data_IF_534287341355
#
_entry.id   IF_534287341355
#
_cell.length_a   1.000
_cell.length_b   1.000
_cell.length_c   1.000
_cell.angle_alpha   90.00
_cell.angle_beta   90.00
_cell.angle_gamma   90.00
#
_symmetry.space_group_name_H-M   'P 1'
#
loop_
_entity.id
_entity.type
_entity.pdbx_description
1 polymer ?
#
# COMPACT_ATOMS: atom_id res chain seq x y z
N UNK A 1 -26.13 -10.84 111.86
CA UNK A 1 -26.98 -11.95 111.44
C UNK A 1 -27.78 -11.61 110.74
N UNK A 2 -28.29 -11.51 109.75
CA UNK A 2 -29.30 -11.75 108.76
C UNK A 2 -28.99 -11.25 107.03
N UNK A 3 -29.65 -12.05 106.46
CA UNK A 3 -28.69 -12.46 105.04
C UNK A 3 -29.75 -11.72 103.88
N UNK A 4 -28.83 -11.38 102.68
CA UNK A 4 -29.10 -11.23 101.54
C UNK A 4 -30.38 -11.86 101.21
N UNK A 5 -31.33 -10.67 100.31
CA UNK A 5 -32.03 -10.78 99.57
C UNK A 5 -31.50 -9.98 98.34
N UNK A 6 -30.79 -9.68 97.31
CA UNK A 6 -30.68 -9.22 95.54
C UNK A 6 -32.22 -9.16 95.29
N UNK A 7 -33.08 -8.23 95.06
CA UNK A 7 -33.92 -8.27 94.49
C UNK A 7 -33.46 -8.40 92.66
N UNK A 8 -33.17 -9.21 92.34
CA UNK A 8 -32.93 -9.15 90.73
C UNK A 8 -33.66 -7.98 89.89
N UNK A 9 -33.24 -7.10 89.44
CA UNK A 9 -33.41 -6.48 88.44
C UNK A 9 -34.00 -7.31 87.19
N UNK A 10 -35.22 -7.34 86.74
CA UNK A 10 -35.25 -7.63 85.57
C UNK A 10 -34.06 -8.04 84.38
N UNK A 11 -33.55 -8.74 84.25
CA UNK A 11 -32.63 -8.67 83.43
C UNK A 11 -34.08 -8.17 81.65
N UNK A 12 -33.50 -7.18 81.38
CA UNK A 12 -33.42 -7.23 79.91
C UNK A 12 -32.42 -7.76 79.43
N UNK A 13 -33.23 -9.12 78.95
CA UNK A 13 -32.24 -10.31 78.03
C UNK A 13 -32.48 -9.44 76.61
N UNK A 14 -31.35 -8.52 76.19
CA UNK A 14 -31.00 -8.30 75.13
C UNK A 14 -31.40 -9.15 74.08
N UNK A 15 -32.76 -8.87 73.78
CA UNK A 15 -33.71 -9.87 72.98
C UNK A 15 -32.86 -9.28 71.55
N UNK A 16 -31.98 -9.77 70.74
CA UNK A 16 -31.65 -9.75 69.87
C UNK A 16 -32.40 -10.32 68.88
N UNK A 17 -33.75 -10.48 69.08
CA UNK A 17 -34.12 -10.66 68.19
C UNK A 17 -34.23 -10.23 66.97
N UNK A 18 -34.30 -11.42 65.79
CA UNK A 18 -33.87 -11.20 65.07
C UNK A 18 -33.64 -9.23 63.83
N UNK A 19 -32.61 -9.06 63.92
CA UNK A 19 -32.37 -7.29 63.31
C UNK A 19 -33.29 -6.80 62.22
N UNK A 20 -33.23 -8.18 61.12
CA UNK A 20 -33.85 -8.37 59.92
C UNK A 20 -34.86 -9.39 60.37
N UNK A 21 -36.29 -9.52 60.58
CA UNK A 21 -37.30 -10.26 59.71
C UNK A 21 -37.64 -10.28 58.23
N UNK A 22 -37.54 -11.23 57.51
CA UNK A 22 -38.14 -11.24 56.09
C UNK A 22 -39.53 -11.82 56.61
N UNK A 23 -40.20 -10.59 56.06
CA UNK A 23 -41.65 -11.25 57.05
C UNK A 23 -42.30 -11.86 56.07
N UNK A 24 -42.67 -13.13 56.76
CA UNK A 24 -43.74 -14.16 56.24
C UNK A 24 -45.45 -13.66 56.63
N UNK A 25 -44.95 -12.60 57.66
CA UNK A 25 -46.21 -12.45 58.81
C UNK A 25 -46.55 -11.23 59.48
N UNK A 26 -45.75 -10.74 59.05
CA UNK A 26 -45.97 -9.39 59.52
C UNK A 26 -46.36 -8.36 59.03
N UNK A 27 -47.72 -7.76 58.50
CA UNK A 27 -48.60 -6.51 57.69
C UNK A 27 -47.93 -5.92 56.70
N UNK A 28 -48.95 -6.29 55.43
CA UNK A 28 -49.19 -6.07 54.21
C UNK A 28 -48.43 -7.14 53.22
N UNK A 29 -47.35 -7.28 53.00
CA UNK A 29 -46.37 -7.79 51.57
C UNK A 29 -44.82 -8.86 51.92
N UNK A 30 -45.38 -9.87 51.84
CA UNK A 30 -44.44 -10.94 52.17
C UNK A 30 -43.59 -10.61 51.27
N UNK A 31 -42.19 -11.29 51.87
CA UNK A 31 -40.75 -11.19 50.83
C UNK A 31 -40.06 -10.08 51.31
N UNK A 32 -40.45 -9.14 52.34
CA UNK A 32 -39.63 -7.49 51.95
C UNK A 32 -38.99 -8.26 53.64
N UNK A 33 -37.70 -6.96 53.26
CA UNK A 33 -36.31 -7.01 54.51
C UNK A 33 -37.28 -5.90 55.46
N UNK A 34 -38.07 -5.84 56.69
CA UNK A 34 -38.64 -4.85 57.41
C UNK A 34 -37.73 -4.90 58.94
N UNK A 35 -37.82 -3.78 59.46
CA UNK A 35 -36.86 -3.43 60.53
C UNK A 35 -37.97 -3.07 61.56
N UNK A 36 -37.96 -3.80 62.85
CA UNK A 36 -39.01 -3.38 64.18
C UNK A 36 -40.10 -4.00 64.04
N UNK A 37 -41.41 -3.35 64.79
CA UNK A 37 -42.83 -3.56 65.35
C UNK A 37 -43.70 -2.34 64.69
N UNK A 38 -44.55 -2.19 63.36
CA UNK A 38 -45.41 -0.78 62.81
C UNK A 38 -45.83 -0.05 63.72
N UNK A 39 -45.34 -0.72 65.31
CA UNK A 39 -46.27 -0.02 66.65
C UNK A 39 -45.36 1.41 67.31
N UNK A 40 -44.11 0.95 67.03
CA UNK A 40 -43.15 1.77 67.89
C UNK A 40 -42.60 3.11 66.35
N UNK A 41 -42.83 4.17 66.93
CA UNK A 41 -42.44 5.26 66.39
C UNK A 41 -41.52 5.38 66.20
N UNK A 42 -40.06 5.08 66.16
CA UNK A 42 -38.96 4.81 65.81
C UNK A 42 -38.31 3.64 64.72
N UNK A 43 -39.78 2.57 64.81
CA UNK A 43 -39.03 1.67 64.01
C UNK A 43 -39.30 1.86 62.69
N UNK A 44 -38.51 1.26 61.15
CA UNK A 44 -38.81 1.63 59.88
C UNK A 44 -40.05 1.02 59.72
N UNK A 45 -40.80 0.04 60.03
CA UNK A 45 -41.62 -0.95 59.49
C UNK A 45 -41.18 -1.66 58.71
N UNK A 46 -42.55 -2.16 57.89
CA UNK A 46 -42.85 -2.44 56.11
C UNK A 46 -43.55 -1.60 55.38
N UNK A 47 -42.46 -0.25 55.30
CA UNK A 47 -43.36 0.15 53.93
C UNK A 47 -43.26 -0.13 52.76
N UNK A 48 -44.34 0.26 51.69
CA UNK A 48 -44.35 -0.38 50.41
C UNK A 48 -42.94 -0.27 49.37
N UNK A 49 -42.50 0.74 49.23
CA UNK A 49 -40.93 0.47 48.91
C UNK A 49 -39.71 -0.32 49.69
N UNK A 50 -39.70 -0.94 51.33
CA UNK A 50 -38.96 -1.46 51.49
C UNK A 50 -38.06 -2.96 50.75
N UNK A 51 -36.66 -2.68 50.39
CA UNK A 51 -36.21 -3.97 50.05
C UNK A 51 -37.37 -5.40 49.54
N UNK A 52 -37.55 -6.30 48.95
CA UNK A 52 -37.72 -7.62 48.90
C UNK A 52 -36.46 -8.46 48.48
N UNK A 53 -36.14 -9.49 49.15
CA UNK A 53 -35.24 -10.34 48.78
C UNK A 53 -35.90 -11.95 48.25
N UNK A 54 -35.99 -11.96 46.95
CA UNK A 54 -36.67 -13.31 46.91
C UNK A 54 -36.07 -14.65 46.63
N UNK A 55 -37.08 -15.66 46.86
CA UNK A 55 -36.61 -17.22 46.94
C UNK A 55 -35.23 -17.38 45.91
N UNK A 56 -35.25 -16.83 44.61
CA UNK A 56 -33.99 -16.63 43.87
C UNK A 56 -32.64 -15.94 44.14
N UNK A 57 -32.67 -15.23 45.44
CA UNK A 57 -31.65 -14.56 45.62
C UNK A 57 -31.46 -13.28 45.08
N UNK A 58 -32.53 -12.40 44.43
CA UNK A 58 -32.83 -10.75 43.79
C UNK A 58 -32.67 -10.51 45.04
N UNK A 59 -32.07 -8.90 45.28
CA UNK A 59 -32.81 -7.91 45.51
C UNK A 59 -33.38 -7.07 45.18
N UNK A 60 -35.11 -6.72 45.15
CA UNK A 60 -35.34 -6.10 44.49
C UNK A 60 -35.53 -4.39 45.33
N UNK A 61 -35.31 -3.66 44.30
CA UNK A 61 -35.25 -1.86 45.20
C UNK A 61 -36.14 -0.77 44.30
N UNK A 62 -37.33 -0.77 44.62
CA UNK A 62 -38.12 0.02 43.89
C UNK A 62 -38.08 1.51 44.10
N UNK A 63 -37.59 2.16 44.48
CA UNK A 63 -36.24 3.32 44.47
C UNK A 63 -35.16 3.49 43.66
N UNK A 64 -34.47 4.10 44.00
CA UNK A 64 -33.09 4.38 43.53
C UNK A 64 -32.27 4.26 44.85
N UNK A 65 -31.05 3.49 44.43
CA UNK A 65 -30.17 2.39 45.39
C UNK A 65 -28.69 3.58 44.54
N UNK A 66 -28.04 3.50 46.07
CA UNK A 66 -27.37 4.49 46.10
C UNK A 66 -25.66 3.34 46.74
N UNK A 67 -25.03 3.11 45.79
CA UNK A 67 -23.88 2.06 46.31
C UNK A 67 -22.40 3.31 45.98
N UNK A 68 -21.18 2.78 46.93
CA UNK A 68 -20.10 2.79 46.44
C UNK A 68 -19.42 2.09 45.36
N UNK A 69 -19.77 0.58 45.22
CA UNK A 69 -19.55 -0.35 44.42
C UNK A 69 -20.59 -1.38 44.13
N UNK A 70 -20.67 -1.51 42.91
CA UNK A 70 -21.49 -3.00 42.67
C UNK A 70 -20.42 -4.04 42.23
N UNK A 71 -20.42 -5.36 43.20
CA UNK A 71 -19.51 -6.63 43.02
C UNK A 71 -20.33 -7.43 42.30
N UNK A 72 -20.07 -7.60 41.15
CA UNK A 72 -20.62 -8.80 39.77
C UNK A 72 -20.15 -8.45 38.61
N UNK A 73 -20.80 -9.02 37.45
CA UNK A 73 -20.35 -9.53 36.57
C UNK A 73 -21.04 -7.97 35.44
N UNK A 74 -21.91 -7.78 36.21
CA UNK A 74 -22.76 -6.37 35.94
C UNK A 74 -24.15 -6.62 34.40
N UNK A 75 -23.71 -7.72 34.16
CA UNK A 75 -24.42 -8.26 32.44
C UNK A 75 -25.85 -8.27 32.85
N UNK A 76 -26.49 -8.15 33.84
CA UNK A 76 -27.71 -8.31 33.71
C UNK A 76 -27.91 -6.94 34.38
N UNK A 77 -27.73 -5.60 34.58
CA UNK A 77 -27.80 -4.22 34.55
C UNK A 77 -28.61 -3.62 33.19
N UNK A 78 -29.71 -4.13 32.69
CA UNK A 78 -30.38 -3.00 31.96
C UNK A 78 -31.05 -1.99 32.08
N UNK A 79 -31.30 -1.04 31.00
CA UNK A 79 -31.99 0.75 31.25
C UNK A 79 -31.12 1.32 32.24
N UNK A 80 -29.69 1.54 31.70
CA UNK A 80 -29.22 2.53 32.62
C UNK A 80 -28.68 3.49 31.31
N UNK A 81 -29.40 4.41 31.49
CA UNK A 81 -28.88 5.48 30.40
C UNK A 81 -27.94 5.98 30.69
N UNK A 82 -27.11 5.87 29.26
CA UNK A 82 -25.97 7.02 28.91
C UNK A 82 -25.31 8.36 29.72
N UNK A 83 -26.20 8.24 30.27
CA UNK A 83 -26.00 10.05 30.96
C UNK A 83 -25.86 9.88 32.55
N UNK A 84 -26.29 8.51 32.66
CA UNK A 84 -26.19 7.88 34.15
C UNK A 84 -24.95 7.77 34.34
N UNK A 85 -24.29 7.73 33.77
CA UNK A 85 -22.95 6.14 34.05
C UNK A 85 -21.45 7.77 34.03
N UNK A 86 -21.21 8.08 35.23
CA UNK A 86 -19.85 9.13 34.76
C UNK A 86 -18.73 8.46 35.32
N UNK A 87 -17.80 8.48 34.82
CA UNK A 87 -16.34 7.77 34.61
C UNK A 87 -16.39 6.31 33.67
N UNK A 88 -17.25 5.80 33.22
CA UNK A 88 -16.87 4.79 31.90
C UNK A 88 -16.77 5.57 30.68
N UNK A 89 -14.96 5.21 30.58
CA UNK A 89 -14.84 5.97 29.07
C UNK A 89 -15.29 5.38 28.16
N UNK A 90 -16.56 5.80 27.71
CA UNK A 90 -17.77 5.48 27.00
C UNK A 90 -17.27 4.93 25.17
N UNK A 91 -16.27 5.42 24.81
CA UNK A 91 -15.56 4.71 23.18
C UNK A 91 -14.51 3.64 23.24
N UNK A 92 -14.89 2.37 23.80
CA UNK A 92 -13.57 1.09 23.38
C UNK A 92 -14.38 0.12 22.52
N UNK A 93 -13.63 -0.10 21.47
CA UNK A 93 -14.04 -1.18 20.63
C UNK A 93 -12.96 -2.31 21.69
N UNK A 94 -13.64 -3.76 21.91
CA UNK A 94 -13.25 -4.03 22.85
C UNK A 94 -13.20 -5.75 22.11
N UNK A 95 -12.72 -6.70 22.59
CA UNK A 95 -12.72 -8.32 22.01
C UNK A 95 -13.77 -8.80 22.24
N UNK A 96 -14.94 -9.29 21.35
CA UNK A 96 -16.01 -9.50 21.35
C UNK A 96 -17.41 -8.60 20.26
N UNK A 97 -16.77 -7.28 20.10
CA UNK A 97 -17.70 -6.71 19.95
C UNK A 97 -17.92 -6.34 18.56
N UNK A 98 -19.15 -6.69 17.98
CA UNK A 98 -20.01 -7.10 16.62
C UNK A 98 -20.36 -6.08 16.02
N UNK A 99 -20.54 -4.89 16.33
CA UNK A 99 -20.35 -3.66 15.37
C UNK A 99 -19.88 -2.28 16.24
N UNK A 100 -19.86 -1.60 15.87
CA UNK A 100 -18.86 -0.21 15.98
C UNK A 100 -19.21 0.56 14.90
N UNK A 101 -20.43 1.91 15.86
CA UNK A 101 -20.74 3.03 14.72
C UNK A 101 -20.41 3.95 15.32
N UNK A 102 -19.29 4.61 14.83
CA UNK A 102 -18.45 6.05 14.87
C UNK A 102 -19.24 7.15 14.43
N UNK A 103 -19.97 7.60 14.65
CA UNK A 103 -20.80 8.74 14.24
C UNK A 103 -19.76 10.50 14.38
N UNK A 104 -19.13 10.94 13.75
CA UNK A 104 -18.07 12.26 14.58
C UNK A 104 -19.32 13.29 13.83
N UNK A 105 -19.50 14.60 14.84
CA UNK A 105 -19.66 15.56 14.62
C UNK A 105 -18.91 16.38 14.63
N UNK A 106 -17.88 16.43 14.46
CA UNK A 106 -16.21 17.00 14.32
C UNK A 106 -15.76 17.37 12.64
N UNK A 107 -16.82 16.21 12.07
CA UNK A 107 -16.67 16.16 10.62
C UNK A 107 -15.50 15.44 9.83
N UNK A 108 -15.42 14.18 11.28
CA UNK A 108 -13.81 13.33 10.51
C UNK A 108 -13.82 12.30 11.58
N UNK A 109 -13.63 11.02 11.48
CA UNK A 109 -13.31 10.06 12.07
C UNK A 109 -11.53 10.09 12.02
N UNK A 110 -10.99 9.61 13.20
CA UNK A 110 -9.63 9.36 13.49
C UNK A 110 -9.44 8.25 14.45
N UNK A 111 -8.16 7.28 14.09
CA UNK A 111 -7.31 6.64 14.94
C UNK A 111 -6.16 6.81 15.12
N UNK A 112 -6.21 7.02 16.80
CA UNK A 112 -4.88 7.62 17.39
C UNK A 112 -4.28 6.90 17.87
N UNK A 113 -2.72 6.37 17.63
CA UNK A 113 -1.81 5.85 18.36
C UNK A 113 -1.11 6.54 19.33
N UNK A 114 -0.55 6.34 20.87
CA UNK A 114 -0.04 6.96 21.66
C UNK A 114 -0.17 8.22 21.53
N UNK A 115 -1.73 8.69 21.60
CA UNK A 115 -1.62 10.47 21.14
C UNK A 115 -1.49 10.91 19.40
N UNK A 116 -0.76 10.15 18.89
CA UNK A 116 -0.52 10.56 17.41
C UNK A 116 -1.54 10.14 16.36
N UNK A 117 -2.58 10.71 15.44
CA UNK A 117 -3.36 10.16 14.79
C UNK A 117 -2.63 9.70 13.83
N UNK A 118 -3.00 8.36 13.23
CA UNK A 118 -2.66 7.45 12.38
C UNK A 118 -3.28 7.36 11.13
N UNK A 119 -4.42 7.16 11.43
CA UNK A 119 -5.68 7.06 10.22
C UNK A 119 -6.73 8.19 10.31
N UNK A 120 -6.98 9.09 9.44
CA UNK A 120 -8.38 10.01 9.15
C UNK A 120 -9.50 9.68 8.45
N UNK A 121 -10.72 9.34 8.04
CA UNK A 121 -11.80 9.56 7.52
C UNK A 121 -12.04 11.43 7.32
N UNK A 122 -12.06 12.03 5.99
CA UNK A 122 -13.06 13.47 6.78
C UNK A 122 -14.30 13.27 6.22
N UNK A 123 -14.89 14.28 6.15
CA UNK A 123 -17.08 14.45 6.00
C UNK A 123 -16.70 14.02 4.27
N UNK A 124 -16.12 14.10 3.26
CA UNK A 124 -16.03 14.20 2.14
C UNK A 124 -15.23 12.72 1.64
N UNK A 125 -15.21 11.57 2.65
CA UNK A 125 -14.89 10.43 2.45
C UNK A 125 -13.71 9.97 2.16
N UNK A 126 -12.81 10.86 2.13
CA UNK A 126 -11.49 10.72 2.38
C UNK A 126 -10.59 10.06 2.92
N UNK A 127 -9.53 9.18 2.85
CA UNK A 127 -8.83 8.41 3.71
C UNK A 127 -7.63 8.65 4.22
N UNK A 128 -6.80 9.47 5.03
CA UNK A 128 -5.56 9.95 4.90
C UNK A 128 -4.77 9.08 6.46
N UNK A 129 -3.46 8.38 5.76
CA UNK A 129 -2.81 7.58 6.63
C UNK A 129 -1.41 8.37 7.12
N UNK A 130 -1.12 8.81 8.27
CA UNK A 130 -0.26 9.81 8.36
C UNK A 130 -0.38 11.53 8.15
N UNK A 131 -1.38 11.66 7.75
CA UNK A 131 -1.83 13.04 6.90
C UNK A 131 -3.03 13.28 7.76
N UNK A 132 -3.32 14.58 8.27
CA UNK A 132 -4.84 15.17 8.74
C UNK A 132 -5.92 15.94 7.23
N UNK A 133 -4.87 15.86 6.23
CA UNK A 133 -5.61 17.08 5.00
C UNK A 133 -5.36 15.97 3.55
N UNK A 134 -6.69 14.63 3.14
CA UNK A 134 -6.03 14.21 2.24
C UNK A 134 -6.93 14.83 1.25
N UNK A 135 -6.09 14.74 0.38
CA UNK A 135 -6.34 15.62 -0.75
C UNK A 135 -7.04 14.71 -1.67
N UNK A 136 -6.98 13.04 -1.88
CA UNK A 136 -7.20 11.96 -2.64
C UNK A 136 -7.86 10.67 -1.71
N UNK A 137 -9.35 10.39 -2.33
CA UNK A 137 -9.74 9.28 -1.70
C UNK A 137 -9.18 8.27 -0.40
N UNK A 138 -7.50 7.82 -0.78
CA UNK A 138 -6.65 7.55 -0.33
C UNK A 138 -5.39 7.98 -0.33
N UNK A 139 -4.70 8.45 1.12
CA UNK A 139 -3.85 9.15 0.84
C UNK A 139 -3.14 8.75 1.73
N UNK A 140 -1.95 8.52 1.43
CA UNK A 140 -0.90 7.87 2.34
C UNK A 140 0.34 8.26 2.69
N UNK A 141 0.86 9.06 3.49
CA UNK A 141 2.27 9.33 3.76
C UNK A 141 3.22 9.44 5.15
N UNK A 142 4.06 9.72 4.82
CA UNK A 142 5.10 9.52 6.30
C UNK A 142 4.30 10.77 7.48
N UNK A 143 3.99 10.21 8.74
CA UNK A 143 4.07 11.18 8.88
C UNK A 143 4.42 12.92 9.17
N UNK A 144 3.89 13.94 9.13
CA UNK A 144 4.78 15.20 9.66
C UNK A 144 5.55 15.56 8.11
N UNK A 145 5.47 15.11 6.99
CA UNK A 145 5.57 15.43 5.46
C UNK A 145 4.65 15.59 4.93
N UNK A 146 5.01 17.25 3.97
CA UNK A 146 3.95 17.77 3.29
C UNK A 146 3.14 16.47 1.82
N UNK A 147 2.21 17.10 1.27
CA UNK A 147 1.22 15.82 0.69
C UNK A 147 2.23 15.64 -0.63
N UNK A 148 2.72 14.24 -1.09
CA UNK A 148 3.28 13.81 -1.90
C UNK A 148 2.90 12.55 -2.28
N UNK A 149 1.61 12.47 -3.60
CA UNK A 149 0.99 11.67 -3.62
C UNK A 149 1.52 10.14 -3.93
N UNK A 150 1.99 9.37 -2.77
CA UNK A 150 2.39 8.09 -2.88
C UNK A 150 1.56 7.16 -2.54
N UNK A 151 0.36 7.33 -3.34
CA UNK A 151 -0.90 6.24 -2.65
C UNK A 151 -0.24 4.62 -4.04
N UNK A 152 -0.19 3.85 -3.93
CA UNK A 152 0.14 2.37 -4.41
C UNK A 152 -0.99 1.78 -4.18
N UNK A 153 -2.52 2.09 -5.51
CA UNK A 153 -3.71 1.25 -4.57
C UNK A 153 -3.80 -0.38 -5.74
N UNK A 154 -2.94 -1.36 -4.61
CA UNK A 154 -3.48 -2.41 -5.30
C UNK A 154 -5.56 -2.64 -5.50
N UNK A 155 -5.77 -2.62 -7.04
CA UNK A 155 -6.82 -2.92 -7.28
C UNK A 155 -7.43 -3.93 -7.47
N UNK A 156 -7.87 -4.86 -6.80
CA UNK A 156 -8.22 -6.33 -7.64
C UNK A 156 -8.74 -6.50 -9.59
N UNK A 157 -7.87 -6.31 -10.29
CA UNK A 157 -8.35 -6.62 -11.32
C UNK A 157 -9.11 -8.04 -11.32
N UNK A 158 -10.07 -8.28 -11.94
CA UNK A 158 -11.13 -9.07 -12.12
C UNK A 158 -10.24 -10.78 -12.60
N UNK A 159 -9.22 -10.39 -13.15
CA UNK A 159 -8.52 -11.52 -13.90
C UNK A 159 -6.99 -11.57 -13.16
N UNK A 160 -6.67 -10.72 -12.72
CA UNK A 160 -5.04 -11.17 -11.80
C UNK A 160 -5.08 -9.96 -10.72
N UNK A 161 -3.90 -10.62 -9.60
CA UNK A 161 -3.54 -9.84 -8.50
C UNK A 161 -2.65 -9.28 -8.94
N UNK A 162 -2.66 -7.58 -9.67
CA UNK A 162 -1.77 -6.90 -9.87
C UNK A 162 -1.69 -5.55 -8.91
N UNK A 163 -0.17 -5.07 -8.99
CA UNK A 163 -0.62 -3.37 -8.24
C UNK A 163 -0.59 -2.48 -9.74
N UNK A 164 -1.73 -1.39 -9.50
CA UNK A 164 -2.28 -0.30 -10.54
C UNK A 164 -2.03 1.11 -9.56
N UNK A 165 -1.53 1.75 -10.50
CA UNK A 165 -1.14 3.27 -10.40
C UNK A 165 -1.82 3.99 -11.34
N UNK A 166 -2.90 4.29 -10.83
CA UNK A 166 -4.15 5.49 -12.05
C UNK A 166 -3.75 6.82 -10.96
N UNK A 167 -4.16 7.85 -12.13
CA UNK A 167 -3.96 9.01 -11.70
C UNK A 167 -4.58 10.11 -13.11
N UNK A 168 -5.52 11.05 -12.84
CA UNK A 168 -5.77 12.20 -14.00
C UNK A 168 -4.34 12.75 -14.75
N UNK A 169 -4.38 12.75 -15.60
CA UNK A 169 -2.93 13.35 -16.47
C UNK A 169 -2.08 12.72 -16.63
N UNK A 170 -1.31 12.42 -15.34
CA UNK A 170 -0.17 11.14 -15.35
C UNK A 170 -0.35 10.27 -14.13
N UNK A 171 0.45 8.80 -14.42
CA UNK A 171 0.67 7.79 -13.30
C UNK A 171 2.23 7.33 -13.36
N UNK A 172 2.57 7.21 -12.55
CA UNK A 172 3.69 6.22 -12.88
C UNK A 172 4.58 5.46 -11.36
N UNK A 173 4.94 4.27 -11.59
CA UNK A 173 5.95 3.95 -10.61
C UNK A 173 7.07 5.06 -10.94
N UNK A 174 7.53 5.50 -9.36
CA UNK A 174 8.60 5.77 -9.45
C UNK A 174 9.83 5.43 -8.43
N UNK A 175 11.52 5.01 -9.13
CA UNK A 175 11.83 4.70 -7.94
C UNK A 175 13.03 5.77 -7.90
N UNK A 176 13.63 6.25 -6.56
CA UNK A 176 13.96 7.81 -6.26
C UNK A 176 15.59 6.81 -5.22
N UNK A 177 16.92 7.38 -5.90
CA UNK A 177 17.88 7.67 -4.32
C UNK A 177 17.74 8.91 -4.52
N UNK A 178 17.84 9.19 -3.10
CA UNK A 178 18.01 10.40 -2.66
C UNK A 178 19.36 11.38 -2.51
N UNK A 179 20.70 10.15 -2.30
CA UNK A 179 21.53 10.33 -1.96
C UNK A 179 22.57 10.53 -3.30
N UNK A 180 21.87 10.14 -4.27
CA UNK A 180 22.77 10.47 -5.92
C UNK A 180 21.81 11.13 -6.96
N UNK A 181 20.50 11.36 -6.02
CA UNK A 181 19.63 11.72 -6.81
C UNK A 181 19.09 11.82 -8.34
N UNK A 182 18.60 10.64 -8.33
CA UNK A 182 18.38 9.63 -9.17
C UNK A 182 17.10 9.29 -8.92
N UNK A 183 16.30 9.60 -9.62
CA UNK A 183 14.54 9.49 -10.14
C UNK A 183 14.52 8.42 -11.95
N UNK A 184 13.83 7.35 -11.58
CA UNK A 184 13.33 6.31 -12.08
C UNK A 184 11.78 6.11 -12.52
N UNK A 185 11.38 5.96 -13.71
CA UNK A 185 9.95 5.78 -14.01
C UNK A 185 9.68 5.43 -15.23
N UNK A 186 8.38 4.31 -14.37
CA UNK A 186 7.67 3.35 -15.68
C UNK A 186 6.27 3.65 -15.38
N UNK A 187 5.52 4.55 -16.61
CA UNK A 187 3.99 5.24 -16.54
C UNK A 187 3.69 6.04 -18.16
N UNK A 188 2.75 6.57 -17.79
CA UNK A 188 2.08 7.16 -18.69
C UNK A 188 2.44 8.43 -18.56
N UNK A 189 2.58 9.45 -19.73
CA UNK A 189 1.75 10.97 -19.49
C UNK A 189 0.93 11.67 -19.98
N UNK A 190 0.86 12.57 -19.72
CA UNK A 190 -0.77 13.16 -20.06
C UNK A 190 -0.63 14.36 -21.66
N UNK A 191 0.37 13.86 -22.42
CA UNK A 191 0.68 13.80 -23.99
C UNK A 191 0.16 12.31 -24.45
N UNK A 192 -0.12 11.33 -23.61
CA UNK A 192 -0.63 10.35 -24.33
C UNK A 192 0.21 8.89 -24.57
N UNK A 193 1.78 9.03 -24.09
CA UNK A 193 3.03 8.54 -24.29
C UNK A 193 2.49 7.20 -23.23
N UNK A 194 3.40 5.95 -23.52
CA UNK A 194 3.86 5.20 -22.19
C UNK A 194 5.03 5.20 -22.40
N UNK A 195 5.86 5.56 -20.86
CA UNK A 195 7.24 5.74 -21.23
C UNK A 195 8.46 4.83 -19.85
N UNK A 196 9.35 4.70 -20.04
CA UNK A 196 10.08 3.83 -19.36
C UNK A 196 11.34 4.68 -19.07
N UNK A 197 12.10 5.69 -18.12
CA UNK A 197 12.88 6.59 -18.43
C UNK A 197 13.30 7.04 -16.74
N UNK A 198 14.76 7.95 -17.03
CA UNK A 198 15.20 8.51 -15.45
C UNK A 198 14.57 10.05 -16.23
N UNK A 199 14.18 10.46 -15.07
CA UNK A 199 13.46 11.43 -14.97
C UNK A 199 14.48 13.02 -14.39
N UNK A 200 15.78 12.58 -14.58
CA UNK A 200 17.14 13.20 -14.03
C UNK A 200 18.49 13.02 -15.06
N UNK A 201 19.34 13.48 -15.04
CA UNK A 201 20.53 13.07 -16.08
C UNK A 201 21.42 11.63 -15.77
N UNK A 202 20.60 10.50 -16.03
CA UNK A 202 21.01 9.66 -15.36
C UNK A 202 20.68 8.46 -16.46
N UNK A 203 21.56 7.87 -16.59
CA UNK A 203 21.53 6.79 -17.91
C UNK A 203 20.79 5.89 -17.22
N UNK A 204 19.89 5.09 -18.83
CA UNK A 204 18.61 4.05 -18.27
C UNK A 204 19.46 2.83 -18.87
N UNK A 205 19.46 1.67 -17.74
CA UNK A 205 20.30 0.32 -18.60
C UNK A 205 19.00 -0.55 -18.57
N UNK A 206 18.99 -1.32 -19.62
CA UNK A 206 18.42 -2.89 -19.22
C UNK A 206 19.67 -3.99 -18.97
N UNK A 207 19.50 -4.52 -17.64
CA UNK A 207 20.23 -5.22 -17.63
C UNK A 207 19.88 -7.07 -17.46
N UNK A 208 21.07 -8.31 -17.56
CA UNK A 208 21.09 -9.25 -17.31
C UNK A 208 22.30 -9.94 -16.67
N UNK A 209 22.03 -10.92 -15.87
CA UNK A 209 22.64 -11.40 -15.25
C UNK A 209 23.90 -10.63 -14.57
N UNK A 210 23.96 -9.49 -14.41
CA UNK A 210 24.02 -8.17 -13.47
C UNK A 210 25.15 -7.59 -14.91
N UNK A 211 25.17 -7.79 -16.25
CA UNK A 211 25.54 -7.02 -16.94
C UNK A 211 24.48 -6.31 -17.94
N UNK A 212 25.36 -4.75 -18.15
CA UNK A 212 24.28 -4.26 -18.79
C UNK A 212 24.20 -4.57 -20.51
N UNK A 213 22.82 -4.68 -21.20
CA UNK A 213 22.56 -5.09 -22.62
C UNK A 213 22.20 -4.12 -23.34
N UNK A 214 21.63 -2.93 -23.20
CA UNK A 214 21.10 -2.18 -23.73
C UNK A 214 21.28 -0.91 -22.55
N UNK A 215 21.55 0.00 -23.53
CA UNK A 215 22.09 1.57 -22.34
C UNK A 215 22.20 2.72 -23.18
N UNK A 216 21.28 3.27 -22.53
CA UNK A 216 21.33 4.81 -23.23
C UNK A 216 21.60 6.07 -22.05
N UNK A 217 22.77 5.89 -22.51
CA UNK A 217 23.60 7.42 -22.01
C UNK A 217 22.60 8.75 -21.53
N UNK A 218 23.22 9.62 -20.91
CA UNK A 218 22.57 11.10 -20.59
C UNK A 218 22.89 11.86 -21.63
N UNK A 219 23.57 11.57 -22.97
CA UNK A 219 23.37 12.07 -23.96
C UNK A 219 22.27 11.84 -25.20
N UNK A 220 21.75 10.56 -24.51
CA UNK A 220 21.06 10.11 -25.55
C UNK A 220 21.13 8.93 -26.58
N UNK A 221 22.39 8.38 -26.26
CA UNK A 221 23.18 7.22 -27.37
C UNK A 221 22.98 6.01 -26.76
N UNK A 222 22.57 4.76 -27.72
CA UNK A 222 22.41 4.12 -27.28
C UNK A 222 23.26 2.84 -27.51
N UNK A 223 23.40 2.10 -26.82
CA UNK A 223 24.72 1.15 -26.58
C UNK A 223 23.81 -0.38 -26.64
N UNK A 224 24.03 -1.21 -27.83
CA UNK A 224 23.45 -2.45 -27.44
C UNK A 224 25.13 -3.53 -26.97
N UNK A 225 25.20 -3.69 -26.01
CA UNK A 225 26.25 -5.05 -25.81
C UNK A 225 27.53 -3.91 -25.79
N UNK A 226 27.11 -2.66 -25.40
CA UNK A 226 28.38 -1.94 -25.10
C UNK A 226 27.96 -0.52 -23.72
N UNK A 227 28.32 -0.48 -22.68
CA UNK A 227 27.91 0.62 -21.39
C UNK A 227 28.04 2.33 -21.80
N UNK A 228 29.67 2.49 -23.46
CA UNK A 228 29.69 3.66 -23.73
C UNK A 228 29.60 3.81 -25.20
N UNK A 229 28.45 4.07 -25.70
CA UNK A 229 28.15 4.04 -27.18
C UNK A 229 28.65 5.61 -27.86
N UNK A 230 29.84 5.72 -28.42
CA UNK A 230 30.52 6.82 -29.08
C UNK A 230 29.62 7.31 -30.29
N UNK A 231 28.75 6.55 -30.74
CA UNK A 231 27.92 6.85 -31.59
C UNK A 231 26.07 6.85 -31.53
N UNK A 232 25.42 7.32 -32.07
CA UNK A 232 24.02 7.53 -31.62
C UNK A 232 23.27 6.24 -31.45
N UNK A 233 23.81 5.24 -32.43
CA UNK A 233 23.45 3.47 -31.92
C UNK A 233 24.82 2.67 -32.55
N UNK A 234 25.35 2.57 -31.29
CA UNK A 234 26.27 1.45 -30.88
C UNK A 234 25.39 0.33 -31.26
N UNK A 235 26.08 -1.17 -31.67
CA UNK A 235 25.63 -2.61 -31.69
C UNK A 235 26.98 -3.04 -31.59
N UNK A 236 26.96 -3.44 -30.33
CA UNK A 236 29.02 -4.38 -30.27
C UNK A 236 28.30 -6.14 -30.69
N UNK A 237 28.05 -6.10 -31.69
CA UNK A 237 27.88 -7.82 -32.37
C UNK A 237 27.06 -7.60 -33.70
N UNK A 238 26.88 -8.77 -33.89
CA UNK A 238 26.03 -9.21 -35.26
C UNK A 238 24.52 -8.31 -35.03
N UNK A 239 24.03 -7.73 -36.55
CA UNK A 239 22.88 -7.71 -36.20
C UNK A 239 22.47 -8.79 -37.84
N UNK A 240 21.68 -9.35 -37.10
CA UNK A 240 20.33 -10.08 -37.86
C UNK A 240 19.27 -9.62 -38.18
N UNK A 241 19.13 -9.27 -39.41
CA UNK A 241 17.90 -8.58 -39.85
C UNK A 241 17.24 -9.02 -41.33
N UNK A 242 15.76 -9.61 -41.42
CA UNK A 242 15.34 -9.66 -42.73
C UNK A 242 15.57 -8.65 -43.67
N UNK A 243 15.33 -6.99 -42.94
CA UNK A 243 15.66 -5.80 -43.92
C UNK A 243 16.59 -5.14 -42.83
N UNK A 244 17.61 -4.42 -43.38
CA UNK A 244 18.18 -2.96 -42.84
C UNK A 244 18.40 -2.07 -44.10
N UNK A 245 17.93 -1.46 -43.32
CA UNK A 245 17.55 0.01 -44.38
C UNK A 245 18.34 1.36 -42.95
N UNK A 246 19.15 1.33 -43.94
CA UNK A 246 19.90 2.71 -43.62
C UNK A 246 19.56 4.14 -44.13
N UNK A 247 19.35 5.06 -43.57
CA UNK A 247 18.72 6.54 -44.76
C UNK A 247 20.57 7.15 -44.16
N UNK A 248 21.43 6.36 -45.25
CA UNK A 248 22.84 6.98 -45.31
C UNK A 248 24.11 6.19 -45.94
N UNK A 249 25.16 6.49 -45.42
CA UNK A 249 26.04 5.29 -45.84
C UNK A 249 26.65 4.04 -45.16
N UNK A 250 27.00 3.43 -45.74
CA UNK A 250 27.01 2.07 -45.07
C UNK A 250 28.71 1.94 -45.13
N UNK A 251 29.71 2.04 -43.72
CA UNK A 251 31.04 2.27 -43.82
C UNK A 251 31.20 1.04 -43.03
N UNK A 252 31.88 0.16 -43.51
CA UNK A 252 32.17 -1.06 -42.94
C UNK A 252 33.58 -1.02 -42.19
N UNK A 253 33.60 -0.39 -40.82
CA UNK A 253 35.13 0.20 -40.46
C UNK A 253 35.97 -0.86 -39.57
N UNK A 254 35.95 -2.11 -40.16
CA UNK A 254 36.78 -3.11 -39.79
C UNK A 254 37.39 -3.86 -41.09
N UNK A 255 39.04 -3.74 -41.11
CA UNK A 255 39.96 -4.72 -41.65
C UNK A 255 39.58 -6.32 -41.91
N UNK A 256 38.81 -6.96 -42.98
CA UNK A 256 38.71 -6.08 -44.74
C UNK A 256 37.55 -5.79 -44.07
N UNK A 257 37.18 -4.52 -44.96
CA UNK A 257 35.73 -3.39 -45.14
C UNK A 257 35.11 -4.64 -46.41
N UNK A 258 34.35 -5.80 -45.59
CA UNK A 258 33.71 -6.52 -46.78
C UNK A 258 31.83 -6.71 -46.71
N UNK A 259 31.11 -6.30 -47.61
CA UNK A 259 30.21 -7.10 -47.70
C UNK A 259 29.98 -8.37 -48.12
N UNK A 260 30.59 -9.09 -47.19
CA UNK A 260 30.64 -10.59 -47.33
C UNK A 260 28.92 -11.21 -47.20
N UNK A 261 28.12 -11.32 -48.42
CA UNK A 261 26.95 -11.80 -48.30
C UNK A 261 26.72 -12.49 -49.06
N UNK A 262 26.84 -14.30 -48.35
CA UNK A 262 26.80 -15.76 -49.72
C UNK A 262 26.20 -15.43 -50.93
N UNK A 263 25.15 -14.34 -50.99
CA UNK A 263 24.08 -14.11 -52.39
C UNK A 263 23.92 -12.55 -52.81
N UNK A 264 24.65 -11.77 -52.02
CA UNK A 264 24.86 -10.34 -52.60
C UNK A 264 24.78 -10.21 -53.76
N UNK A 265 23.80 -9.64 -54.32
CA UNK A 265 23.88 -8.63 -55.42
C UNK A 265 23.82 -7.23 -54.46
N UNK A 266 24.77 -6.79 -54.61
CA UNK A 266 24.61 -4.95 -54.59
C UNK A 266 24.09 -5.02 -55.11
N UNK A 267 22.26 -4.93 -55.54
CA UNK A 267 21.30 -3.97 -56.08
C UNK A 267 21.13 -2.39 -56.16
N UNK A 268 21.85 -1.85 -56.60
CA UNK A 268 21.82 -0.46 -56.53
C UNK A 268 20.47 -0.02 -57.91
N UNK A 269 19.06 -0.08 -56.55
CA UNK A 269 17.72 0.58 -58.04
C UNK A 269 17.45 1.71 -57.30
N UNK A 270 16.92 2.57 -58.31
CA UNK A 270 16.45 3.69 -58.02
C UNK A 270 15.06 3.64 -58.31
N UNK A 271 14.38 4.80 -57.39
CA UNK A 271 12.75 4.29 -57.06
C UNK A 271 12.23 5.78 -58.38
N UNK A 272 13.06 6.68 -58.87
CA UNK A 272 12.57 7.81 -59.51
C UNK A 272 13.68 8.17 -59.88
N UNK A 273 14.48 8.24 -61.25
CA UNK A 273 14.86 9.25 -62.07
C UNK A 273 16.33 10.11 -61.97
N UNK A 274 16.89 9.70 -60.57
CA UNK A 274 18.02 9.92 -60.39
C UNK A 274 19.91 9.54 -61.28
N UNK A 275 20.51 9.10 -60.57
CA UNK A 275 22.07 8.87 -61.47
C UNK A 275 22.08 7.69 -59.92
N UNK A 276 22.75 6.42 -60.05
CA UNK A 276 23.64 5.14 -58.99
C UNK A 276 24.96 5.57 -59.65
N UNK A 277 25.39 6.98 -59.15
CA UNK A 277 26.67 6.96 -59.45
C UNK A 277 27.53 6.37 -57.84
N UNK A 278 28.96 6.18 -58.70
CA UNK A 278 29.46 5.66 -57.37
C UNK A 278 30.98 4.48 -57.81
N UNK A 279 32.18 5.04 -56.58
CA UNK A 279 33.02 4.70 -57.30
C UNK A 279 33.21 2.87 -56.90
N UNK A 280 33.23 2.11 -57.55
CA UNK A 280 33.52 0.56 -57.63
C UNK A 280 35.25 0.65 -57.42
N UNK A 281 36.01 0.42 -56.45
CA UNK A 281 37.69 0.58 -56.43
C UNK A 281 38.05 -1.25 -56.44
N UNK A 282 38.50 -1.80 -57.20
CA UNK A 282 38.98 -2.73 -57.12
C UNK A 282 40.81 -2.95 -56.54
N UNK A 283 40.58 -3.47 -55.28
CA UNK A 283 42.00 -2.89 -54.50
C UNK A 283 43.05 -4.41 -54.56
N UNK A 284 42.75 -5.42 -54.70
CA UNK A 284 43.72 -6.69 -55.18
C UNK A 284 43.77 -6.89 -56.70
N UNK A 285 44.69 -7.25 -56.75
CA UNK A 285 45.32 -7.32 -57.69
C UNK A 285 45.38 -9.06 -57.26
N UNK A 286 44.64 -9.74 -57.86
CA UNK A 286 44.70 -11.49 -57.84
C UNK A 286 46.10 -11.67 -58.52
N UNK A 287 46.74 -12.49 -58.21
CA UNK A 287 48.12 -12.96 -58.83
C UNK A 287 47.49 -14.22 -58.90
N UNK A 288 45.89 -14.49 -59.15
CA UNK A 288 45.65 -15.75 -59.83
C UNK A 288 45.15 -15.51 -61.30
N UNK A 289 45.92 -16.57 -62.25
CA UNK A 289 45.46 -16.62 -63.64
C UNK A 289 43.92 -16.23 -64.00
N UNK A 290 43.70 -15.79 -64.94
CA UNK A 290 42.23 -16.03 -65.48
C UNK A 290 42.16 -17.50 -66.21
N UNK A 291 41.50 -18.36 -65.34
CA UNK A 291 41.14 -19.77 -65.47
C UNK A 291 39.60 -20.01 -64.86
N UNK A 292 39.22 -20.59 -65.21
CA UNK A 292 37.94 -21.39 -64.89
C UNK A 292 37.35 -21.10 -63.45
N UNK A 293 38.47 -21.56 -62.10
CA UNK A 293 37.92 -20.63 -60.98
C UNK A 293 38.26 -19.30 -60.80
N UNK A 294 37.89 -18.15 -61.62
CA UNK A 294 38.13 -16.82 -62.11
C UNK A 294 37.10 -16.33 -62.95
N UNK A 295 36.49 -17.12 -63.80
CA UNK A 295 35.76 -17.04 -64.71
C UNK A 295 34.10 -15.58 -64.50
N UNK A 296 34.22 -14.87 -65.15
CA UNK A 296 33.04 -13.75 -64.52
C UNK A 296 33.37 -12.88 -63.14
N UNK A 297 34.99 -12.60 -62.96
CA UNK A 297 35.02 -12.07 -61.70
C UNK A 297 35.60 -10.73 -62.42
N UNK A 298 35.85 -9.74 -62.00
CA UNK A 298 36.25 -8.54 -62.11
C UNK A 298 37.66 -8.43 -61.30
N UNK A 299 38.96 -8.27 -62.22
CA UNK A 299 40.25 -8.16 -61.05
C UNK A 299 40.99 -7.03 -61.83
N UNK A 300 42.01 -6.85 -61.10
CA UNK A 300 43.43 -5.59 -61.83
C UNK A 300 44.64 -6.63 -62.30
N UNK A 301 45.03 -6.88 -63.72
CA UNK A 301 45.61 -7.68 -64.43
C UNK A 301 47.05 -6.99 -63.57
N UNK A 302 47.71 -8.21 -63.16
CA UNK A 302 49.27 -7.63 -62.85
C UNK A 302 50.17 -6.81 -63.15
N UNK A 303 50.25 -7.09 -64.46
CA UNK A 303 50.95 -6.80 -65.56
C UNK A 303 50.69 -5.31 -66.50
N UNK A 304 49.63 -5.31 -66.61
CA UNK A 304 49.04 -4.38 -66.70
C UNK A 304 48.37 -3.10 -66.53
N UNK A 305 48.20 -3.33 -65.21
CA UNK A 305 47.24 -2.42 -64.07
C UNK A 305 46.11 -1.98 -64.64
N UNK A 306 45.45 -2.82 -65.70
CA UNK A 306 44.01 -2.98 -66.24
C UNK A 306 43.22 -3.54 -65.20
N UNK A 307 42.07 -2.81 -65.35
CA UNK A 307 40.58 -3.79 -64.81
C UNK A 307 40.47 -4.51 -65.92
N UNK A 308 39.91 -6.30 -65.55
CA UNK A 308 40.07 -6.77 -66.81
C UNK A 308 38.68 -7.57 -66.16
N UNK A 309 37.46 -8.49 -66.72
CA UNK A 309 37.30 -8.94 -66.68
C UNK A 309 37.21 -10.98 -67.26
N UNK A 310 37.32 -11.77 -66.36
CA UNK A 310 37.87 -13.17 -66.69
C UNK A 310 36.37 -13.89 -67.72
N UNK A 311 36.91 -13.81 -68.43
CA UNK A 311 36.05 -14.79 -69.53
C UNK A 311 35.90 -16.04 -69.96
N UNK A 312 35.09 -16.84 -69.68
CA UNK A 312 35.13 -18.32 -70.24
C UNK A 312 35.81 -18.74 -71.62
#
# INVERSE_FOLDING_TARGET
>A
MMALAVTASSAVAGDWGNVAIISSTMGAKAGRLCIGEGLRSTDIGCPAYAPSVTTAGDVSVTGALSASKFMGDGSGLTNISASAISGLARDRIISGTTSAVAVSTSGYLAFTTLGTESVRIVSNGNVGIGTSTPDFRLTVIPAGQSPQPSAVLAYGHQLASTVSVQGAGQAYFMARDTSNSIEGLFGTSNSGSVFLGSATDHSLQLRTGNATRLHIDTTGKIGINTSSPTTTLEVYGMISATNLRLNGQLVAGGTPDRIVSGTAFVKATQDTGGEVSGTFKVTSTGNETCGPSAYNSLRVNPTTNKIEICRP
#
